data_IF_327123733986
#
_entry.id   IF_327123733986
#
_cell.length_a   1.000
_cell.length_b   1.000
_cell.length_c   1.000
_cell.angle_alpha   90.00
_cell.angle_beta   90.00
_cell.angle_gamma   90.00
#
_symmetry.space_group_name_H-M   'P 1'
#
loop_
_entity.id
_entity.type
_entity.pdbx_description
1 polymer ?
#
# COMPACT_ATOMS: atom_id res chain seq x y z
N UNK A 1 9.23 -18.57 -7.15
CA UNK A 1 9.66 -17.41 -6.97
C UNK A 1 8.98 -16.49 -5.78
N UNK A 2 7.99 -16.58 -5.18
CA UNK A 2 7.79 -15.72 -4.16
C UNK A 2 8.17 -16.35 -2.63
N UNK A 3 8.50 -17.62 -2.82
CA UNK A 3 9.12 -18.13 -1.51
C UNK A 3 10.78 -18.04 -1.38
N UNK A 4 10.77 -17.64 -2.29
CA UNK A 4 12.81 -16.98 -2.57
C UNK A 4 12.90 -16.09 -2.35
N UNK A 5 12.29 -15.08 -1.78
CA UNK A 5 11.86 -13.85 -1.83
C UNK A 5 11.55 -13.37 -0.83
N UNK A 6 12.02 -11.66 0.04
CA UNK A 6 10.95 -11.11 0.68
C UNK A 6 10.44 -10.37 0.07
N UNK A 7 10.50 -9.97 -0.83
CA UNK A 7 9.99 -8.93 -1.73
C UNK A 7 9.63 -9.09 -3.22
N UNK A 8 8.16 -8.80 -3.32
CA UNK A 8 7.68 -8.81 -4.82
C UNK A 8 7.56 -7.62 -5.33
N UNK A 9 8.32 -7.18 -6.85
CA UNK A 9 7.95 -5.54 -6.85
C UNK A 9 7.53 -6.03 -8.51
N UNK A 10 6.53 -5.53 -8.94
CA UNK A 10 5.62 -5.85 -10.18
C UNK A 10 5.45 -4.68 -10.66
N UNK A 11 6.04 -4.22 -12.07
CA UNK A 11 6.13 -3.02 -12.71
C UNK A 11 5.15 -2.89 -14.16
N UNK A 12 4.35 -4.11 -14.43
CA UNK A 12 3.44 -3.83 -15.61
C UNK A 12 2.50 -4.64 -15.59
N UNK A 13 1.40 -4.18 -15.41
CA UNK A 13 -0.13 -4.59 -15.82
C UNK A 13 -0.46 -5.15 -16.89
N UNK A 14 -1.89 -5.96 -17.35
CA UNK A 14 -2.78 -5.29 -16.20
C UNK A 14 -3.31 -5.64 -15.65
N UNK A 15 -3.51 -5.53 -14.21
CA UNK A 15 -3.15 -6.03 -12.71
C UNK A 15 -4.55 -6.54 -12.52
N UNK A 16 -5.63 -6.25 -13.22
CA UNK A 16 -6.44 -6.65 -12.82
C UNK A 16 -7.19 -7.99 -13.51
N UNK A 17 -5.93 -8.21 -14.78
CA UNK A 17 -6.38 -9.36 -15.37
C UNK A 17 -5.19 -10.92 -14.89
N UNK A 18 -3.95 -10.09 -14.76
CA UNK A 18 -2.81 -11.27 -14.38
C UNK A 18 -2.17 -11.25 -12.90
N UNK A 19 -2.27 -9.74 -12.33
CA UNK A 19 -1.59 -9.59 -10.64
C UNK A 19 -2.79 -10.57 -9.09
N UNK A 20 -4.00 -11.14 -9.81
CA UNK A 20 -4.63 -10.98 -8.27
C UNK A 20 -4.28 -12.83 -8.13
N UNK A 21 -3.53 -13.80 -8.83
CA UNK A 21 -2.67 -14.77 -8.89
C UNK A 21 -1.33 -14.89 -7.96
N UNK A 22 -0.58 -13.68 -8.44
CA UNK A 22 0.54 -13.45 -7.90
C UNK A 22 0.36 -12.51 -6.61
N UNK A 23 -0.52 -11.77 -5.96
CA UNK A 23 -0.75 -11.04 -4.86
C UNK A 23 -1.05 -12.31 -4.17
N UNK A 24 -1.60 -13.56 -4.66
CA UNK A 24 -1.89 -14.77 -3.46
C UNK A 24 -1.22 -15.85 -3.09
N UNK A 25 -0.48 -16.18 -4.64
CA UNK A 25 1.36 -16.41 -3.98
C UNK A 25 2.39 -15.62 -2.90
N UNK A 26 1.76 -14.32 -2.83
CA UNK A 26 2.53 -13.54 -1.86
C UNK A 26 1.90 -13.83 -0.40
N UNK A 27 0.68 -13.82 -0.57
CA UNK A 27 0.24 -13.90 0.74
C UNK A 27 0.40 -15.27 1.26
N UNK A 28 0.35 -16.20 0.59
CA UNK A 28 0.72 -17.85 0.93
C UNK A 28 2.03 -17.91 1.35
N UNK A 29 2.93 -17.30 0.68
CA UNK A 29 4.33 -17.90 0.98
C UNK A 29 4.89 -16.57 1.87
N UNK A 30 3.93 -15.43 2.43
CA UNK A 30 4.35 -14.37 3.39
C UNK A 30 6.24 -13.69 2.86
N UNK A 31 5.43 -13.44 2.09
CA UNK A 31 6.61 -12.59 0.85
C UNK A 31 5.85 -10.93 0.62
N UNK A 32 6.19 -9.74 0.72
CA UNK A 32 6.12 -8.66 0.95
C UNK A 32 5.76 -8.37 -1.14
N UNK A 33 4.80 -7.47 -1.28
CA UNK A 33 4.60 -6.97 -2.53
C UNK A 33 4.04 -5.77 -2.63
N UNK A 34 4.75 -5.58 -3.91
CA UNK A 34 4.15 -4.30 -4.32
C UNK A 34 3.95 -3.64 -5.76
N UNK A 35 3.08 -2.78 -6.26
CA UNK A 35 3.02 -2.95 -7.75
C UNK A 35 2.84 -1.38 -8.18
N UNK A 36 2.68 -0.82 -9.65
CA UNK A 36 2.18 0.57 -10.15
C UNK A 36 0.64 0.47 -10.63
N UNK A 37 -0.29 -0.40 -9.43
CA UNK A 37 -1.33 -0.59 -10.41
C UNK A 37 -2.15 0.70 -10.22
N UNK A 38 -3.19 1.47 -10.85
CA UNK A 38 -4.56 1.89 -11.29
C UNK A 38 -5.62 1.33 -11.13
N UNK A 39 -5.76 0.12 -11.01
CA UNK A 39 -7.23 -0.46 -11.47
C UNK A 39 -7.86 -0.51 -10.19
N UNK A 40 -8.54 0.84 -9.50
CA UNK A 40 -9.15 1.42 -8.27
C UNK A 40 -9.80 0.08 -7.82
N UNK A 41 -11.43 -0.73 -8.48
CA UNK A 41 -11.84 -2.27 -8.31
C UNK A 41 -11.17 -3.03 -8.19
N UNK A 42 -10.23 -3.38 -8.93
CA UNK A 42 -9.13 -4.43 -8.52
C UNK A 42 -8.14 -4.45 -7.39
N UNK A 43 -7.58 -3.19 -7.24
CA UNK A 43 -7.14 -3.28 -5.21
C UNK A 43 -7.84 -3.22 -4.53
N UNK A 44 -9.09 -2.51 -4.55
CA UNK A 44 -10.18 -2.87 -3.36
C UNK A 44 -9.94 -4.69 -3.50
N UNK A 45 -10.76 -5.14 -4.52
CA UNK A 45 -11.17 -6.24 -4.46
C UNK A 45 -9.86 -7.52 -4.09
N UNK A 46 -8.32 -7.02 -4.02
CA UNK A 46 -7.47 -7.40 -3.59
C UNK A 46 -7.10 -6.92 -1.73
N UNK A 47 -7.59 -5.71 -1.48
CA UNK A 47 -7.87 -5.88 0.06
C UNK A 47 -8.73 -6.50 0.57
N UNK A 48 -10.18 -6.71 0.25
CA UNK A 48 -11.44 -7.40 0.85
C UNK A 48 -10.91 -8.90 0.52
N UNK A 49 -10.02 -9.31 -0.51
CA UNK A 49 -9.93 -10.71 -0.22
C UNK A 49 -8.18 -11.04 1.09
N UNK A 50 -7.78 -10.58 0.98
CA UNK A 50 -6.18 -10.40 1.35
C UNK A 50 -5.87 -9.47 2.74
N UNK A 51 -6.31 -8.57 3.12
CA UNK A 51 -6.40 -8.09 4.11
C UNK A 51 -6.21 -8.77 5.44
N UNK A 52 -7.30 -9.56 6.41
CA UNK A 52 -6.88 -9.70 7.24
C UNK A 52 -5.56 -11.21 7.24
N UNK A 53 -5.88 -12.19 5.97
CA UNK A 53 -4.45 -12.90 6.16
C UNK A 53 -3.09 -12.30 5.93
N UNK A 54 -2.94 -11.09 5.20
CA UNK A 54 -1.67 -10.46 5.59
C UNK A 54 -1.33 -9.90 6.61
N UNK A 55 -1.92 -8.92 7.04
CA UNK A 55 -2.22 -8.38 8.70
C UNK A 55 -1.58 -10.00 9.32
N UNK A 56 -2.27 -11.09 9.96
CA UNK A 56 -1.85 -12.16 10.61
C UNK A 56 -0.88 -13.10 10.38
N UNK A 57 0.09 -12.93 8.55
CA UNK A 57 1.28 -12.84 8.38
C UNK A 57 1.99 -12.01 8.44
N UNK A 58 1.82 -10.96 9.01
CA UNK A 58 2.89 -9.52 9.51
C UNK A 58 3.93 -8.86 7.61
N UNK A 59 2.61 -9.22 6.38
CA UNK A 59 3.19 -8.97 5.33
C UNK A 59 2.42 -7.59 4.90
N UNK A 60 3.30 -7.22 3.86
CA UNK A 60 2.85 -5.76 3.60
C UNK A 60 2.53 -6.09 2.03
N UNK A 61 1.45 -5.62 1.51
CA UNK A 61 0.65 -5.64 0.07
C UNK A 61 0.70 -4.21 -0.18
N UNK A 62 1.17 -3.37 -1.03
CA UNK A 62 1.16 -1.92 -1.42
C UNK A 62 0.47 -2.15 -2.60
N UNK A 63 -0.36 -1.53 -3.19
CA UNK A 63 -0.56 -1.25 -4.55
C UNK A 63 -0.26 0.23 -4.21
N UNK A 64 -0.47 0.74 -6.09
CA UNK A 64 -0.11 2.57 -6.61
C UNK A 64 1.72 2.68 -6.18
N UNK A 65 2.29 1.61 -5.87
CA UNK A 65 3.90 2.53 -5.75
C UNK A 65 4.39 3.31 -6.61
N UNK A 66 3.94 3.92 -7.54
CA UNK A 66 4.50 5.09 -8.45
C UNK A 66 4.37 6.44 -8.15
N UNK A 67 5.45 6.54 -9.49
CA UNK A 67 6.09 7.99 -9.85
C UNK A 67 4.25 8.83 -9.07
N UNK A 68 3.49 8.55 -9.95
CA UNK A 68 2.60 9.73 -9.87
C UNK A 68 1.36 9.78 -8.35
N UNK A 69 1.87 8.65 -7.67
CA UNK A 69 0.88 7.84 -6.48
C UNK A 69 1.81 8.27 -5.01
N UNK A 70 2.97 8.29 -5.16
CA UNK A 70 3.78 7.89 -4.15
C UNK A 70 4.53 9.44 -3.78
N UNK A 71 4.60 10.08 -4.58
CA UNK A 71 4.81 12.07 -4.43
C UNK A 71 3.19 12.33 -3.69
N UNK A 72 2.13 11.85 -4.28
CA UNK A 72 0.76 12.69 -3.90
C UNK A 72 0.86 12.50 -2.35
N UNK A 73 0.84 11.12 -1.98
CA UNK A 73 0.52 10.71 -0.51
C UNK A 73 1.57 10.85 0.12
N UNK A 74 2.56 11.24 0.04
CA UNK A 74 3.94 11.70 0.80
C UNK A 74 3.39 13.22 1.22
N UNK A 75 2.92 13.81 -0.15
CA UNK A 75 1.96 15.15 0.00
C UNK A 75 1.46 15.63 1.08
N UNK A 76 0.48 14.77 1.22
CA UNK A 76 -0.97 14.93 1.91
C UNK A 76 -0.27 13.99 3.07
N UNK A 77 0.16 13.67 3.77
CA UNK A 77 0.79 12.92 4.76
C UNK A 77 2.21 14.21 5.36
N UNK A 78 2.50 14.63 4.88
CA UNK A 78 3.28 15.72 5.13
C UNK A 78 2.37 16.94 5.84
N UNK A 79 1.30 17.34 4.65
CA UNK A 79 0.57 18.67 5.04
C UNK A 79 -0.29 18.33 6.01
N UNK A 80 -0.48 17.12 6.29
CA UNK A 80 -1.38 16.77 7.31
C UNK A 80 -0.63 16.87 8.62
N UNK A 81 0.31 15.90 8.39
CA UNK A 81 1.42 15.77 10.18
C UNK A 81 1.66 17.63 10.87
N UNK A 82 1.83 18.31 9.45
CA UNK A 82 1.98 19.86 10.13
C UNK A 82 0.81 21.04 10.18
N UNK A 83 -0.09 20.63 9.71
CA UNK A 83 -1.58 21.13 10.15
C UNK A 83 -1.75 20.84 11.74
N UNK A 84 -1.74 19.44 12.11
CA UNK A 84 -2.15 18.92 13.25
C UNK A 84 -1.11 19.13 14.62
N UNK A 85 0.14 19.62 14.57
CA UNK A 85 1.34 20.17 14.94
C UNK A 85 0.92 21.95 14.91
N UNK A 86 0.25 22.69 14.28
CA UNK A 86 0.28 23.85 14.11
C UNK A 86 -1.27 23.99 14.93
N UNK A 87 -2.10 23.26 15.20
CA UNK A 87 -3.16 23.53 16.08
C UNK A 87 -3.06 22.92 17.20
N UNK A 88 -1.79 22.06 17.77
CA UNK A 88 -1.35 21.95 18.92
C UNK A 88 -0.59 23.12 19.37
N UNK A 89 0.13 24.15 19.03
CA UNK A 89 0.64 24.75 19.07
C UNK A 89 -0.05 26.34 19.36
N UNK A 90 -1.48 26.25 18.52
CA UNK A 90 -2.38 27.51 18.68
C UNK A 90 -3.13 27.56 19.95
N UNK A 91 -3.18 25.90 20.54
CA UNK A 91 -4.34 26.27 22.20
C UNK A 91 -3.09 25.96 22.97
N UNK A 92 -1.97 26.17 22.96
CA UNK A 92 -0.94 26.37 24.38
C UNK A 92 -0.78 27.99 24.50
N UNK A 93 -0.66 28.92 23.15
CA UNK A 93 -0.55 30.54 23.02
C UNK A 93 -1.98 31.40 23.60
N UNK A 94 -3.26 30.58 24.13
CA UNK A 94 -4.22 30.94 24.38
C UNK A 94 -4.41 30.87 25.80
N UNK A 95 -3.45 30.18 26.49
CA UNK A 95 -3.83 29.99 27.61
C UNK A 95 -2.95 31.03 28.50
#
# INVERSE_FOLDING_TARGET
MTERTKVICTTVGPYAKYGSQLVKSCVKSKTHYCDLAGEAQWIRKMIDIYHETATENQIKIVNSCGFDSVPSDLGVYYIHKNISKKSLYKNESNR
#
